data_IF_879622009585
#
_entry.id   IF_879622009585
#
_cell.length_a   1.000
_cell.length_b   1.000
_cell.length_c   1.000
_cell.angle_alpha   90.00
_cell.angle_beta   90.00
_cell.angle_gamma   90.00
#
_symmetry.space_group_name_H-M   'P 1'
#
loop_
_entity.id
_entity.type
_entity.pdbx_description
1 polymer ?
#
# COMPACT_ATOMS: atom_id res chain seq x y z
N UNK A 1 -11.27 -25.03 11.96
CA UNK A 1 -12.75 -23.73 12.63
C UNK A 1 -11.92 -22.78 13.49
N UNK A 2 -11.41 -21.79 12.88
CA UNK A 2 -10.65 -21.12 13.41
C UNK A 2 -11.32 -20.15 15.02
N UNK A 3 -12.94 -19.93 14.21
CA UNK A 3 -13.23 -18.89 15.62
C UNK A 3 -14.59 -18.85 15.97
N UNK A 4 -15.04 -20.05 15.21
CA UNK A 4 -16.42 -20.60 16.56
C UNK A 4 -17.20 -19.43 15.76
N UNK A 5 -17.46 -18.74 14.76
CA UNK A 5 -18.61 -17.90 14.23
C UNK A 5 -19.16 -19.19 13.73
N UNK A 6 -20.77 -18.84 13.64
CA UNK A 6 -21.97 -19.35 12.77
C UNK A 6 -21.31 -18.86 11.22
N UNK A 7 -21.67 -20.13 10.58
CA UNK A 7 -21.58 -19.94 8.86
C UNK A 7 -22.76 -19.28 8.35
N UNK A 8 -23.83 -19.07 8.77
CA UNK A 8 -25.27 -18.89 8.60
C UNK A 8 -25.31 -17.48 9.02
N UNK A 9 -25.43 -16.35 8.07
CA UNK A 9 -25.98 -15.26 8.10
C UNK A 9 -27.15 -15.17 6.90
N UNK A 10 -27.75 -13.85 7.69
CA UNK A 10 -29.41 -13.23 6.99
C UNK A 10 -28.64 -12.16 6.40
N UNK A 11 -28.55 -11.94 4.78
CA UNK A 11 -28.29 -10.63 4.00
C UNK A 11 -29.62 -9.72 4.44
N UNK A 12 -28.78 -8.66 4.52
CA UNK A 12 -29.77 -7.45 4.66
C UNK A 12 -29.53 -6.67 3.79
N UNK A 13 -31.10 -6.07 2.81
CA UNK A 13 -30.70 -5.41 1.52
C UNK A 13 -31.13 -3.50 1.95
N UNK A 14 -30.97 -3.06 1.14
CA UNK A 14 -31.17 -1.56 1.32
C UNK A 14 -32.59 -1.82 1.23
N UNK A 15 -33.17 -0.76 1.91
CA UNK A 15 -35.10 -0.74 1.65
C UNK A 15 -35.03 0.46 0.74
N UNK A 16 -35.90 -0.52 -0.26
CA UNK A 16 -36.31 1.17 -1.57
C UNK A 16 -36.83 2.09 -1.63
N UNK A 17 -37.17 2.80 -0.41
CA UNK A 17 -37.85 3.84 -0.30
C UNK A 17 -36.68 4.61 0.96
N UNK A 18 -35.80 4.01 0.95
CA UNK A 18 -34.76 4.94 2.25
C UNK A 18 -33.96 6.36 1.53
N UNK A 19 -34.11 7.49 2.34
CA UNK A 19 -33.52 8.65 2.38
C UNK A 19 -31.96 8.51 2.51
N UNK A 20 -31.75 9.25 1.36
CA UNK A 20 -30.12 10.03 2.36
C UNK A 20 -30.20 11.73 2.33
N UNK A 21 -29.34 12.06 3.65
CA UNK A 21 -28.87 13.88 3.43
C UNK A 21 -28.02 13.92 2.65
N UNK A 22 -27.29 12.94 1.44
CA UNK A 22 -26.65 13.37 0.73
C UNK A 22 -26.06 12.30 -0.27
N UNK A 23 -26.24 12.80 -1.98
CA UNK A 23 -25.83 11.54 -2.56
C UNK A 23 -25.01 11.87 -3.71
N UNK A 24 -24.00 11.42 -3.52
CA UNK A 24 -22.21 11.42 -4.55
C UNK A 24 -22.43 10.54 -5.62
N UNK A 25 -22.37 10.92 -7.20
CA UNK A 25 -22.07 9.22 -8.29
C UNK A 25 -20.83 9.82 -8.27
N UNK A 26 -20.09 8.69 -8.58
CA UNK A 26 -19.11 8.82 -8.88
C UNK A 26 -18.11 7.97 -10.21
N UNK A 27 -17.99 9.29 -11.35
CA UNK A 27 -17.72 8.40 -12.60
C UNK A 27 -16.32 7.67 -12.18
N UNK A 28 -16.35 6.05 -12.50
CA UNK A 28 -15.14 5.39 -12.20
C UNK A 28 -14.26 5.62 -13.50
N UNK A 29 -14.44 6.02 -14.59
CA UNK A 29 -13.70 5.72 -16.13
C UNK A 29 -12.99 7.31 -16.08
N UNK A 30 -13.59 8.70 -15.05
CA UNK A 30 -12.50 9.60 -15.04
C UNK A 30 -11.35 9.94 -14.24
N UNK A 31 -11.42 8.58 -13.03
CA UNK A 31 -10.68 8.25 -12.07
C UNK A 31 -8.95 8.19 -12.76
N UNK A 32 -8.30 8.87 -11.92
CA UNK A 32 -6.25 8.88 -12.50
C UNK A 32 -5.89 8.55 -11.33
N UNK A 33 -4.60 7.70 -11.23
CA UNK A 33 -4.02 7.60 -10.01
C UNK A 33 -3.60 8.88 -9.11
N UNK A 34 -3.78 8.99 -8.17
CA UNK A 34 -4.01 10.03 -7.07
C UNK A 34 -2.65 9.51 -6.02
N UNK A 35 -2.45 10.61 -5.24
CA UNK A 35 -1.84 10.34 -4.20
C UNK A 35 -2.21 12.05 -3.50
N UNK A 36 -2.18 11.25 -1.92
CA UNK A 36 -2.68 12.06 -0.75
C UNK A 36 -1.22 12.53 -0.24
N UNK A 37 -1.18 13.90 -0.75
CA UNK A 37 0.03 14.50 -0.07
C UNK A 37 0.05 14.80 1.58
N UNK A 38 1.19 14.85 2.24
CA UNK A 38 1.80 15.04 3.61
C UNK A 38 1.17 16.50 4.05
N UNK A 39 0.65 17.08 5.31
CA UNK A 39 0.19 16.22 6.40
C UNK A 39 -1.24 15.40 6.35
N UNK A 40 -1.72 15.69 5.27
CA UNK A 40 -3.42 15.31 5.31
C UNK A 40 -3.85 14.24 4.22
N UNK A 41 -4.84 13.55 4.73
CA UNK A 41 -5.31 12.43 4.01
C UNK A 41 -5.95 12.72 3.08
N UNK A 42 -6.83 14.00 2.93
CA UNK A 42 -7.64 14.39 2.12
C UNK A 42 -7.31 14.84 1.16
N UNK A 43 -5.83 15.62 1.48
CA UNK A 43 -5.32 16.62 0.33
C UNK A 43 -4.72 15.93 -0.74
N UNK A 44 -5.12 15.49 -1.37
CA UNK A 44 -4.79 14.65 -3.35
C UNK A 44 -4.61 15.20 -4.23
N UNK A 45 -3.38 14.69 -5.35
CA UNK A 45 -3.06 15.11 -6.20
C UNK A 45 -3.30 14.62 -7.32
N UNK A 46 -3.11 14.49 -8.44
CA UNK A 46 -2.72 13.60 -9.64
C UNK A 46 -0.75 13.26 -9.15
N UNK A 47 -0.73 11.78 -9.29
CA UNK A 47 0.17 11.38 -9.48
C UNK A 47 1.18 11.83 -10.33
N UNK A 48 0.95 12.45 -11.73
CA UNK A 48 1.57 12.66 -12.91
C UNK A 48 2.25 13.98 -12.43
N UNK A 49 1.31 14.58 -11.71
CA UNK A 49 1.84 16.34 -11.14
C UNK A 49 3.02 15.98 -10.37
N UNK A 50 3.43 14.80 -9.48
CA UNK A 50 4.44 15.45 -8.29
C UNK A 50 5.99 14.29 -8.26
N UNK A 51 5.59 14.38 -9.80
CA UNK A 51 7.22 13.83 -10.54
C UNK A 51 8.64 14.58 -9.98
N UNK A 52 8.32 15.56 -9.04
CA UNK A 52 9.51 16.38 -8.41
C UNK A 52 9.91 16.03 -7.36
N UNK A 53 8.82 14.91 -6.65
CA UNK A 53 8.69 14.58 -5.32
C UNK A 53 10.14 13.30 -5.33
N UNK A 54 11.24 13.71 -4.61
CA UNK A 54 11.98 12.58 -4.70
C UNK A 54 11.84 12.13 -2.80
N UNK A 55 11.92 10.92 -2.75
CA UNK A 55 11.41 10.00 -1.84
C UNK A 55 12.50 8.81 -1.29
N UNK A 56 12.89 8.61 -0.39
CA UNK A 56 13.65 7.80 0.50
C UNK A 56 12.93 6.46 0.72
N UNK A 57 11.97 6.36 0.48
CA UNK A 57 10.95 4.65 1.14
C UNK A 57 10.23 4.83 0.22
N UNK A 58 10.06 2.75 0.14
CA UNK A 58 8.44 2.74 -0.25
C UNK A 58 7.73 1.69 0.92
N UNK A 59 6.86 2.33 1.52
CA UNK A 59 6.15 0.80 2.33
C UNK A 59 4.53 0.20 1.86
N UNK A 60 4.75 -1.09 1.33
CA UNK A 60 2.96 -1.58 1.30
C UNK A 60 3.55 -2.58 2.15
N UNK A 61 1.77 -2.60 2.75
CA UNK A 61 1.32 -3.61 3.73
C UNK A 61 0.49 -2.95 4.56
N UNK A 62 0.40 -3.35 6.11
CA UNK A 62 -0.85 -3.10 6.92
C UNK A 62 -2.20 -3.37 6.44
N UNK A 63 -2.68 -2.95 7.35
CA UNK A 63 -4.43 -3.24 7.44
C UNK A 63 -5.19 -2.92 6.03
N UNK A 64 -4.55 -1.49 5.28
CA UNK A 64 -5.24 -1.31 4.33
C UNK A 64 -4.53 -1.97 3.02
N UNK A 65 -3.61 -1.78 2.46
CA UNK A 65 -2.27 -2.08 1.74
C UNK A 65 -1.91 -3.69 2.04
N UNK A 66 -1.99 -4.15 2.58
CA UNK A 66 -1.19 -5.52 2.64
C UNK A 66 -2.40 -6.70 2.39
N UNK A 67 -3.61 -6.77 2.01
CA UNK A 67 -4.06 -7.94 1.20
C UNK A 67 -3.08 -8.00 0.50
N UNK A 68 -3.74 -10.04 -0.40
CA UNK A 68 -2.81 -10.34 -1.04
C UNK A 68 -3.49 -9.48 -2.75
N UNK A 69 -4.33 -9.20 -2.86
CA UNK A 69 -4.80 -8.54 -3.91
C UNK A 69 -3.79 -7.50 -4.11
N UNK A 70 -3.50 -6.38 -2.82
CA UNK A 70 -2.58 -5.53 -2.26
C UNK A 70 -1.22 -5.66 -3.20
N UNK A 71 -0.39 -6.79 -2.87
CA UNK A 71 0.56 -7.47 -3.54
C UNK A 71 0.56 -7.76 -4.88
N UNK A 72 -0.54 -8.49 -5.34
CA UNK A 72 -0.73 -8.62 -6.57
C UNK A 72 -0.67 -7.92 -7.65
N UNK A 73 -0.72 -6.34 -7.35
CA UNK A 73 -1.02 -5.22 -8.14
C UNK A 73 0.46 -4.53 -8.09
N UNK A 74 0.82 -5.20 -6.85
CA UNK A 74 2.34 -4.08 -6.78
C UNK A 74 3.49 -5.06 -7.15
N UNK A 75 3.33 -6.06 -7.70
CA UNK A 75 4.12 -7.18 -8.33
C UNK A 75 3.79 -7.30 -9.86
N UNK A 76 2.69 -6.71 -10.23
CA UNK A 76 2.27 -6.50 -11.55
C UNK A 76 3.21 -5.34 -12.01
N UNK A 77 3.28 -4.15 -11.37
CA UNK A 77 4.15 -3.17 -12.04
C UNK A 77 5.74 -3.90 -11.72
N UNK A 78 6.06 -4.35 -10.41
CA UNK A 78 7.63 -4.78 -10.37
C UNK A 78 8.33 -5.55 -10.81
N UNK A 79 7.38 -6.86 -11.41
CA UNK A 79 8.11 -7.92 -11.88
C UNK A 79 9.04 -8.11 -13.01
N UNK A 80 10.70 -8.37 -13.19
CA UNK A 80 11.81 -8.04 -13.95
C UNK A 80 12.24 -6.35 -13.80
N UNK A 81 11.95 -5.78 -12.55
CA UNK A 81 12.56 -4.96 -12.52
C UNK A 81 13.10 -4.90 -10.72
N UNK A 82 13.84 -4.09 -10.24
CA UNK A 82 14.39 -3.64 -8.97
C UNK A 82 14.09 -2.39 -8.22
N UNK A 83 13.70 -2.23 -7.30
CA UNK A 83 13.52 -1.18 -6.75
C UNK A 83 14.78 -0.72 -6.07
N UNK A 84 15.13 1.13 -6.03
CA UNK A 84 16.27 1.89 -6.22
C UNK A 84 16.00 2.69 -5.10
N UNK A 85 15.12 2.40 -4.01
CA UNK A 85 14.82 3.39 -2.60
C UNK A 85 14.44 2.31 -1.66
N UNK A 86 14.76 2.15 -0.42
CA UNK A 86 14.19 1.39 0.46
C UNK A 86 12.71 0.80 0.96
N UNK A 87 12.55 -0.54 0.13
CA UNK A 87 11.20 -0.87 0.16
C UNK A 87 10.62 -2.01 0.69
N UNK A 88 9.37 -1.61 1.83
CA UNK A 88 9.24 -2.71 3.07
C UNK A 88 7.41 -3.41 2.52
N UNK A 89 7.35 -4.20 2.93
CA UNK A 89 6.47 -5.06 2.58
C UNK A 89 5.94 -5.90 3.34
N UNK A 90 4.66 -5.43 4.30
CA UNK A 90 3.81 -5.81 5.33
C UNK A 90 2.67 -6.81 5.35
N UNK A 91 2.91 -7.88 5.20
CA UNK A 91 1.36 -9.01 5.01
C UNK A 91 0.65 -8.31 6.50
N UNK A 92 -0.52 -8.44 5.73
CA UNK A 92 -1.38 -8.05 6.70
C UNK A 92 -2.29 -9.29 8.04
N UNK A 93 -1.82 -10.14 6.97
CA UNK A 93 -2.34 -11.80 7.67
C UNK A 93 -1.60 -12.56 7.17
N UNK A 94 -1.19 -13.69 8.51
CA UNK A 94 -0.37 -15.02 8.32
C UNK A 94 -1.18 -15.42 7.22
N UNK A 95 -2.38 -15.60 6.67
CA UNK A 95 -2.58 -16.11 5.74
C UNK A 95 -2.31 -15.45 4.51
N UNK A 96 -2.02 -14.43 4.59
CA UNK A 96 -1.51 -13.59 3.19
C UNK A 96 -0.12 -13.78 2.98
N UNK A 97 0.73 -14.21 4.56
CA UNK A 97 2.08 -14.46 4.22
C UNK A 97 1.90 -15.91 3.09
N UNK A 98 1.24 -16.86 3.53
CA UNK A 98 1.12 -18.34 3.12
C UNK A 98 0.55 -18.04 1.47
N UNK A 99 -0.46 -17.15 1.36
CA UNK A 99 -0.69 -16.91 0.15
C UNK A 99 -0.13 -16.25 -0.76
N UNK A 100 1.01 -15.52 -0.95
CA UNK A 100 2.02 -15.07 -1.26
C UNK A 100 3.59 -15.66 -1.45
N UNK A 101 3.15 -16.51 -0.75
CA UNK A 101 4.31 -18.12 -0.31
C UNK A 101 3.88 -18.88 -2.01
N UNK A 102 2.60 -19.17 -2.19
CA UNK A 102 2.05 -20.31 -2.71
C UNK A 102 1.61 -19.43 -4.30
N UNK A 103 0.79 -18.54 -4.25
CA UNK A 103 0.33 -17.88 -5.35
C UNK A 103 1.44 -17.72 -6.72
N UNK A 104 1.62 -18.62 -7.55
CA UNK A 104 2.69 -18.73 -8.58
C UNK A 104 2.79 -17.82 -9.60
N UNK A 105 3.60 -16.43 -10.01
CA UNK A 105 3.19 -15.83 -11.34
C UNK A 105 4.70 -16.58 -12.51
N UNK A 106 4.14 -17.08 -13.45
CA UNK A 106 5.19 -18.14 -13.93
C UNK A 106 5.83 -18.97 -13.01
N UNK A 107 7.15 -19.02 -13.16
CA UNK A 107 8.58 -20.09 -12.35
C UNK A 107 8.24 -20.08 -11.03
N UNK A 108 7.75 -18.47 -10.52
CA UNK A 108 8.25 -17.64 -9.09
C UNK A 108 7.02 -17.53 -8.38
N UNK A 109 6.88 -17.50 -6.92
CA UNK A 109 5.80 -17.53 -6.47
C UNK A 109 5.90 -16.00 -5.98
N UNK A 110 4.81 -15.03 -6.03
CA UNK A 110 4.84 -13.82 -5.26
C UNK A 110 5.95 -12.76 -4.52
N UNK A 111 5.87 -13.81 -3.31
CA UNK A 111 7.14 -13.47 -2.09
C UNK A 111 8.23 -13.75 -2.72
N UNK A 112 8.81 -14.19 -3.57
CA UNK A 112 9.91 -14.33 -4.58
C UNK A 112 9.85 -12.92 -5.15
N UNK A 113 9.28 -12.94 -6.14
CA UNK A 113 9.16 -11.69 -7.13
C UNK A 113 9.57 -10.57 -6.32
N UNK A 114 8.76 -10.50 -5.31
CA UNK A 114 8.82 -9.14 -4.58
C UNK A 114 9.96 -9.10 -3.87
N UNK A 115 10.76 -10.51 -3.19
CA UNK A 115 12.27 -10.43 -2.95
C UNK A 115 13.47 -10.01 -3.61
N UNK A 116 13.29 -10.73 -4.93
CA UNK A 116 14.00 -10.73 -6.03
C UNK A 116 14.48 -9.09 -6.35
N UNK A 117 13.35 -8.55 -6.46
CA UNK A 117 12.86 -7.18 -6.81
C UNK A 117 13.84 -6.09 -5.81
N UNK A 118 14.17 -6.56 -4.61
CA UNK A 118 14.73 -5.94 -3.62
C UNK A 118 13.50 -5.34 -2.52
N UNK A 119 12.82 -5.83 -2.65
CA UNK A 119 12.13 -5.45 -1.20
C UNK A 119 11.74 -6.32 0.19
N UNK A 120 12.14 -6.04 0.87
CA UNK A 120 12.57 -6.25 2.38
C UNK A 120 10.66 -6.62 3.07
N UNK A 121 10.52 -7.94 3.15
CA UNK A 121 9.58 -8.52 3.17
C UNK A 121 10.05 -9.33 4.58
N UNK A 122 8.52 -8.97 5.66
CA UNK A 122 8.37 -9.89 6.84
C UNK A 122 7.34 -10.78 7.07
N UNK A 123 7.50 -11.87 7.23
CA UNK A 123 6.51 -12.87 7.64
C UNK A 123 5.80 -12.94 9.02
N UNK A 124 6.17 -11.91 9.48
CA UNK A 124 5.09 -11.45 11.00
C UNK A 124 4.23 -10.25 10.74
N UNK A 125 2.68 -10.86 10.10
CA UNK A 125 2.17 -9.63 9.92
C UNK A 125 1.64 -9.22 11.24
N UNK A 126 1.72 -7.77 11.10
CA UNK A 126 1.39 -6.68 11.84
C UNK A 126 1.28 -5.39 11.44
N UNK A 127 0.96 -4.47 12.28
CA UNK A 127 0.91 -2.64 12.12
C UNK A 127 2.12 -2.30 11.64
N UNK A 128 3.36 -3.07 11.88
CA UNK A 128 4.57 -2.15 11.70
C UNK A 128 4.72 -0.89 11.65
N UNK A 129 5.57 0.12 10.64
CA UNK A 129 5.99 0.78 10.62
C UNK A 129 4.12 1.98 10.40
N UNK A 130 3.40 1.65 10.14
CA UNK A 130 2.53 1.52 10.10
C UNK A 130 1.38 3.03 11.05
N UNK A 131 1.60 2.55 12.56
CA UNK A 131 1.93 2.86 13.30
C UNK A 131 2.73 3.56 14.38
N UNK A 132 3.89 3.51 13.31
CA UNK A 132 5.08 4.24 13.96
C UNK A 132 5.75 3.44 15.06
N UNK A 133 5.92 2.69 15.78
CA UNK A 133 5.95 1.56 17.07
C UNK A 133 7.33 2.71 17.71
N UNK A 134 7.82 1.32 18.63
CA UNK A 134 9.30 1.48 18.91
C UNK A 134 10.06 1.44 17.63
N UNK A 135 11.64 1.38 18.64
CA UNK A 135 12.74 2.34 16.80
C UNK A 135 12.93 1.11 16.57
N UNK A 136 13.00 0.01 16.97
CA UNK A 136 13.24 -1.61 15.97
C UNK A 136 12.17 -1.95 15.23
N UNK A 137 10.52 -1.00 15.00
CA UNK A 137 9.54 -1.40 14.48
C UNK A 137 10.23 -2.02 13.05
N UNK A 138 10.16 -2.46 12.22
CA UNK A 138 10.19 -3.11 10.68
C UNK A 138 9.14 -1.81 10.03
N UNK A 139 10.09 -1.20 9.05
CA UNK A 139 10.14 -0.39 8.59
C UNK A 139 9.88 1.09 8.81
N UNK A 140 10.49 1.41 10.10
CA UNK A 140 9.92 2.63 10.91
C UNK A 140 11.20 3.70 10.60
N UNK A 141 10.46 4.63 10.02
CA UNK A 141 11.32 5.81 9.79
C UNK A 141 12.17 6.57 10.91
N UNK A 142 13.32 6.43 11.40
CA UNK A 142 14.13 6.78 12.42
C UNK A 142 14.50 7.99 12.09
N UNK A 143 15.21 8.52 10.96
CA UNK A 143 15.44 9.65 10.81
C UNK A 143 14.24 10.42 9.92
N UNK A 144 14.60 11.78 9.57
CA UNK A 144 13.94 12.53 8.37
C UNK A 144 13.60 12.04 7.08
N UNK A 145 12.21 11.61 6.54
CA UNK A 145 12.48 10.80 5.26
C UNK A 145 11.22 10.83 4.75
N UNK A 146 11.17 10.81 3.52
CA UNK A 146 10.13 10.91 2.68
C UNK A 146 9.42 9.29 2.35
N UNK A 147 8.42 8.96 2.50
CA UNK A 147 7.95 7.88 2.23
C UNK A 147 6.45 8.12 1.06
N UNK A 148 6.88 6.77 0.40
CA UNK A 148 5.54 7.06 -0.34
C UNK A 148 4.88 5.35 0.44
N UNK A 149 3.50 5.23 0.66
CA UNK A 149 2.73 4.65 1.31
C UNK A 149 1.66 3.84 1.16
N UNK A 150 1.09 2.53 0.87
CA UNK A 150 -0.36 1.82 0.57
C UNK A 150 -1.50 1.72 2.35
N UNK A 151 -0.62 2.93 3.01
CA UNK A 151 -1.40 3.15 4.56
C UNK A 151 -2.18 3.52 4.18
N UNK A 152 -3.30 4.44 4.70
CA UNK A 152 -4.62 5.23 5.16
C UNK A 152 -3.80 6.55 5.69
N UNK A 153 -3.11 6.86 6.59
CA UNK A 153 -2.84 7.84 7.12
C UNK A 153 -1.65 8.73 7.02
N UNK A 154 -1.29 9.93 7.10
CA UNK A 154 -0.06 10.77 6.82
C UNK A 154 0.50 11.35 7.99
N UNK A 155 -0.42 11.96 8.89
CA UNK A 155 0.14 13.23 9.98
C UNK A 155 1.49 12.70 10.69
N UNK A 156 2.11 14.01 10.63
CA UNK A 156 3.33 14.21 11.53
C UNK A 156 3.45 13.15 12.04
N UNK A 157 4.67 12.23 12.25
CA UNK A 157 5.18 11.38 13.13
C UNK A 157 4.43 10.12 12.76
N UNK A 158 3.14 9.64 12.00
CA UNK A 158 2.33 8.49 12.20
C UNK A 158 3.30 7.51 11.33
N UNK A 159 4.09 7.57 11.00
CA UNK A 159 5.78 6.55 11.10
C UNK A 159 7.34 6.10 11.40
N UNK A 160 6.75 7.13 12.76
CA UNK A 160 8.19 7.46 13.05
C UNK A 160 8.61 8.98 13.16
N UNK A 161 9.35 9.04 13.06
CA UNK A 161 10.31 10.50 13.02
C UNK A 161 9.10 11.74 12.46
N UNK A 162 8.59 12.30 13.67
CA UNK A 162 8.19 13.64 13.16
C UNK A 162 8.10 14.40 12.48
N UNK A 163 9.38 14.58 11.74
CA UNK A 163 9.65 15.64 10.52
C UNK A 163 9.68 14.39 9.34
N UNK A 164 9.10 13.28 9.22
CA UNK A 164 9.30 12.77 8.27
C UNK A 164 7.86 13.43 7.27
N UNK A 165 7.68 12.36 6.31
CA UNK A 165 6.53 13.26 5.40
C UNK A 165 5.98 11.77 4.43
N UNK A 166 4.83 11.67 4.90
CA UNK A 166 4.12 10.49 4.09
C UNK A 166 3.16 10.58 3.11
N UNK A 167 3.32 10.11 2.10
CA UNK A 167 2.65 10.39 0.35
C UNK A 167 1.28 8.92 0.62
N UNK A 168 0.36 9.36 0.49
CA UNK A 168 -0.10 7.79 0.77
C UNK A 168 -0.98 7.44 -0.65
N UNK A 169 -0.92 6.39 -1.70
CA UNK A 169 -1.53 5.99 -3.28
C UNK A 169 -1.49 4.66 -3.07
N UNK A 170 -2.03 4.10 -3.58
CA UNK A 170 -2.30 2.64 -4.59
C UNK A 170 -0.81 1.86 -4.63
N UNK A 171 -0.84 0.28 -4.24
CA UNK A 171 0.27 -0.24 -4.59
C UNK A 171 0.85 -0.56 -5.52
N UNK A 172 0.06 -0.32 -6.90
CA UNK A 172 0.14 0.29 -8.02
C UNK A 172 1.41 1.43 -8.36
N UNK A 173 0.76 2.29 -7.50
CA UNK A 173 1.63 3.81 -7.44
C UNK A 173 2.98 3.77 -6.57
N UNK A 174 2.53 2.73 -5.19
CA UNK A 174 3.71 2.26 -4.64
C UNK A 174 4.87 2.33 -5.29
N UNK A 175 4.33 0.94 -5.85
CA UNK A 175 5.50 0.22 -6.70
C UNK A 175 6.55 0.92 -7.60
N UNK A 176 5.69 1.80 -8.70
CA UNK A 176 6.17 2.05 -9.65
C UNK A 176 6.95 3.77 -9.00
N UNK A 177 6.81 4.41 -7.97
CA UNK A 177 7.85 5.01 -7.28
C UNK A 177 8.90 4.62 -6.97
N UNK A 178 8.83 3.04 -5.80
CA UNK A 178 10.20 2.32 -5.35
C UNK A 178 10.87 2.15 -6.65
N UNK A 179 10.89 1.95 -7.83
CA UNK A 179 11.13 1.82 -9.03
C UNK A 179 11.91 3.28 -9.54
N UNK A 180 11.43 4.01 -9.22
CA UNK A 180 11.46 5.39 -10.12
C UNK A 180 12.58 5.96 -8.86
N UNK A 181 12.43 5.98 -7.58
CA UNK A 181 12.66 7.12 -6.50
C UNK A 181 12.34 8.46 -6.18
N UNK A 182 11.11 8.31 -7.10
CA UNK A 182 10.02 9.49 -6.78
C UNK A 182 8.84 9.11 -6.94
N UNK A 183 7.89 9.97 -6.92
CA UNK A 183 6.54 9.61 -7.10
C UNK A 183 6.06 9.33 -8.66
N UNK A 184 5.72 8.57 -8.90
CA UNK A 184 5.24 8.27 -10.11
C UNK A 184 4.26 7.66 -10.23
N UNK A 185 3.59 8.05 -11.41
CA UNK A 185 2.69 7.28 -12.07
C UNK A 185 2.26 5.58 -12.60
N UNK A 186 1.60 5.06 -11.99
CA UNK A 186 1.74 3.43 -12.54
C UNK A 186 1.78 3.28 -13.90
N UNK A 187 0.59 4.18 -14.43
CA UNK A 187 0.79 3.51 -15.76
C UNK A 187 0.83 3.32 -17.06
N UNK A 188 2.57 4.10 -16.51
CA UNK A 188 3.72 3.82 -17.46
C UNK A 188 4.60 2.53 -17.36
N UNK A 189 4.29 1.75 -16.53
CA UNK A 189 4.67 0.49 -16.01
C UNK A 189 3.50 -0.50 -16.52
N UNK A 190 1.88 -0.42 -16.56
CA UNK A 190 1.17 -1.13 -17.08
C UNK A 190 1.02 -1.41 -18.52
N UNK A 191 1.76 -2.66 -19.21
CA UNK A 191 1.77 -2.73 -20.62
C UNK A 191 0.55 -3.77 -20.73
#
# INVERSE_FOLDING_TARGET
KLNATKPGYQPVERDREQKFVYELAVDLSRLEPVVACHPDPGRRKPARELGNIKLDRAYIGSCTGGKTSDFLEFARVIRGRHVVIDTFGVPATPETVHELQSCHWGDKTVWEILVDAGVQMTENASCAACLGGPTDTFGRMNTPMKCISATNRNFPGRMGHKESQVFLASPMTVAASAITGKITDPRGFLS
#
